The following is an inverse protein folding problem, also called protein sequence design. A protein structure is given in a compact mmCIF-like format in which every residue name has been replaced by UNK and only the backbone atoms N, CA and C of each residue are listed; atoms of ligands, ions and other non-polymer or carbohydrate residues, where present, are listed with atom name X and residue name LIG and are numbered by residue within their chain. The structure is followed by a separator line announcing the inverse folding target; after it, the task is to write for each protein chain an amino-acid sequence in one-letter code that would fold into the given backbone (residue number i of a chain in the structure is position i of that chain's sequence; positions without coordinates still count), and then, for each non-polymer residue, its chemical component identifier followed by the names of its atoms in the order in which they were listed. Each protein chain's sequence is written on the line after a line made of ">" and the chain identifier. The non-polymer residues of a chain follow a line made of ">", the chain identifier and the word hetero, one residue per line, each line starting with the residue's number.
data_IF_310625389283
#
_entry.id   IF_310625389283
#
_cell.length_a   1.000
_cell.length_b   1.000
_cell.length_c   1.000
_cell.angle_alpha   90.00
_cell.angle_beta   90.00
_cell.angle_gamma   90.00
#
_symmetry.space_group_name_H-M   'P 1'
#
loop_
_entity.id
_entity.type
_entity.pdbx_description
1 polymer ?
#
# COMPACT_ATOMS: atom_id res chain seq x y z
N UNK A 1 -2.09 16.05 -6.92
CA UNK A 1 -1.55 15.10 -7.79
C UNK A 1 -2.28 14.67 -8.80
N UNK A 2 -1.69 13.84 -10.47
CA UNK A 2 -2.80 13.35 -11.50
C UNK A 2 -2.92 12.03 -10.77
N UNK A 3 -4.25 11.42 -11.60
CA UNK A 3 -4.51 9.97 -11.13
C UNK A 3 -3.88 8.96 -12.11
N UNK A 4 -3.40 7.83 -11.58
CA UNK A 4 -2.50 6.95 -12.19
C UNK A 4 -2.62 5.58 -11.55
N UNK A 5 -2.47 4.60 -12.69
CA UNK A 5 -2.14 3.32 -12.58
C UNK A 5 -1.31 2.90 -11.50
N UNK A 6 -1.21 2.38 -10.25
CA UNK A 6 -0.04 1.97 -9.15
C UNK A 6 1.25 1.19 -10.55
N UNK A 7 1.83 1.11 -9.48
CA UNK A 7 3.13 0.05 -10.46
C UNK A 7 2.68 -1.09 -9.98
N UNK A 8 3.05 -2.27 -10.49
CA UNK A 8 3.35 -3.70 -10.12
C UNK A 8 4.78 -4.03 -8.80
N UNK A 9 5.50 -2.83 -9.49
CA UNK A 9 6.31 -3.22 -7.61
C UNK A 9 5.94 -2.44 -6.88
N UNK A 10 4.72 -1.57 -6.52
CA UNK A 10 4.14 -0.82 -5.52
C UNK A 10 3.33 -1.62 -4.70
N UNK A 11 2.67 -2.14 -5.67
CA UNK A 11 1.68 -3.72 -5.39
C UNK A 11 2.34 -4.94 -4.80
N UNK A 12 3.14 -5.10 -5.34
CA UNK A 12 4.19 -6.65 -5.46
C UNK A 12 5.04 -6.04 -4.05
N UNK A 13 5.36 -4.73 -3.15
CA UNK A 13 5.81 -4.55 -2.21
C UNK A 13 4.61 -4.78 -0.65
N UNK A 14 3.62 -4.00 -1.35
CA UNK A 14 2.39 -4.17 -0.65
C UNK A 14 2.11 -5.63 0.39
N UNK A 15 1.93 -6.54 -1.32
CA UNK A 15 1.83 -8.13 -1.14
C UNK A 15 2.77 -8.51 -0.51
N UNK A 16 3.65 -8.34 -0.55
CA UNK A 16 5.06 -9.26 -0.22
C UNK A 16 5.20 -8.96 1.23
N UNK A 17 5.14 -7.73 1.89
CA UNK A 17 4.68 -7.49 3.23
C UNK A 17 3.57 -8.05 3.65
N UNK A 18 2.18 -8.19 3.56
CA UNK A 18 1.66 -9.13 3.61
C UNK A 18 1.56 -10.72 3.83
N UNK A 19 2.56 -10.94 2.53
CA UNK A 19 2.69 -12.49 3.08
C UNK A 19 3.50 -12.55 4.17
N UNK A 20 4.57 -11.83 4.10
CA UNK A 20 5.86 -11.50 5.75
C UNK A 20 5.15 -11.68 6.72
N UNK A 21 4.23 -10.66 7.03
CA UNK A 21 3.17 -10.72 8.30
C UNK A 21 2.58 -12.14 8.32
N UNK A 22 2.00 -12.91 7.41
CA UNK A 22 0.89 -13.66 8.04
C UNK A 22 -0.26 -13.32 7.33
N UNK A 23 -0.67 -12.39 7.42
CA UNK A 23 -2.07 -11.82 6.39
C UNK A 23 -2.12 -12.26 4.88
N UNK A 24 -1.54 -13.09 4.59
CA UNK A 24 -1.62 -13.40 3.24
C UNK A 24 -0.84 -15.11 2.83
N UNK A 25 -1.59 -15.77 2.77
CA UNK A 25 0.05 -16.98 2.14
C UNK A 25 0.11 -16.53 0.85
N UNK A 26 1.55 -17.25 0.57
CA UNK A 26 2.41 -17.14 -0.48
C UNK A 26 1.55 -17.55 -1.62
N UNK A 27 0.78 -18.30 -1.85
CA UNK A 27 0.28 -18.50 -2.75
C UNK A 27 -0.63 -17.80 -3.45
N UNK A 28 -1.74 -16.79 -2.61
CA UNK A 28 -2.46 -16.06 -3.14
C UNK A 28 -1.76 -14.58 -3.20
N UNK A 29 -0.54 -14.54 -3.23
CA UNK A 29 -0.05 -13.10 -3.62
C UNK A 29 -0.40 -12.40 -5.10
N UNK A 30 -0.36 -13.30 -5.87
CA UNK A 30 -0.38 -12.96 -7.24
C UNK A 30 -2.25 -12.78 -7.52
N UNK A 31 -2.89 -13.53 -6.88
CA UNK A 31 -4.71 -13.40 -6.68
C UNK A 31 -5.19 -11.95 -6.32
N UNK A 32 -3.86 -11.35 -5.17
CA UNK A 32 -4.45 -10.72 -4.20
C UNK A 32 -3.80 -8.98 -5.12
N UNK A 33 -2.97 -9.19 -5.50
CA UNK A 33 -2.55 -8.34 -6.42
C UNK A 33 -2.70 -7.82 -7.63
N UNK A 34 -3.32 -9.05 -8.03
CA UNK A 34 -4.77 -8.65 -9.09
C UNK A 34 -5.82 -7.95 -8.86
N UNK A 35 -6.44 -8.49 -7.23
CA UNK A 35 -7.30 -7.71 -7.10
C UNK A 35 -7.28 -6.43 -6.64
N UNK A 36 -5.86 -5.94 -6.18
CA UNK A 36 -5.51 -4.79 -5.84
C UNK A 36 -5.70 -3.77 -7.14
N UNK A 37 -4.89 -4.60 -8.40
CA UNK A 37 -4.60 -3.34 -9.80
C UNK A 37 -6.25 -3.69 -10.09
N UNK A 38 -6.75 -4.57 -10.35
CA UNK A 38 -8.34 -3.95 -10.77
C UNK A 38 -8.99 -2.47 -9.81
N UNK A 39 -9.10 -2.74 -9.03
CA UNK A 39 -9.38 -1.78 -8.17
C UNK A 39 -8.99 -0.21 -8.42
N UNK A 40 -7.88 -0.35 -8.37
CA UNK A 40 -6.99 0.94 -9.10
C UNK A 40 -7.30 1.61 -10.07
N UNK A 41 -7.69 0.20 -11.28
CA UNK A 41 -7.86 0.94 -12.72
C UNK A 41 -9.53 1.14 -12.64
N UNK A 42 -10.10 0.56 -12.09
CA UNK A 42 -11.23 1.24 -11.77
C UNK A 42 -11.43 2.32 -11.28
N UNK A 43 -10.85 2.61 -10.22
CA UNK A 43 -10.76 3.84 -9.58
C UNK A 43 -10.33 5.19 -10.58
N UNK A 44 -9.23 5.09 -11.43
CA UNK A 44 -8.39 5.85 -12.79
C UNK A 44 -9.61 5.98 -13.79
N UNK A 45 -10.38 5.00 -14.05
CA UNK A 45 -11.29 5.29 -15.16
C UNK A 45 -12.40 5.82 -14.96
N UNK A 46 -13.33 5.71 -13.34
CA UNK A 46 -14.44 6.30 -12.78
C UNK A 46 -13.67 7.89 -12.93
N UNK A 47 -12.44 8.17 -12.99
CA UNK A 47 -12.29 9.51 -12.76
C UNK A 47 -12.15 10.47 -13.94
N UNK A 48 -11.72 9.37 -15.04
CA UNK A 48 -10.95 9.57 -16.30
C UNK A 48 -12.26 9.29 -17.34
N UNK A 49 -13.52 8.98 -16.64
CA UNK A 49 -14.78 8.46 -17.90
C UNK A 49 -13.82 7.02 -18.82
N UNK A 50 -13.29 6.48 -18.36
CA UNK A 50 -12.69 5.66 -19.42
C UNK A 50 -13.40 3.85 -18.79
N UNK A 51 -13.06 3.06 -19.89
CA UNK A 51 -13.16 1.42 -19.62
C UNK A 51 -12.14 0.47 -20.29
N UNK A 52 -10.92 0.95 -19.51
CA UNK A 52 -9.66 0.01 -19.56
C UNK A 52 -9.34 -0.79 -19.17
N UNK A 53 -9.59 -2.29 -19.38
CA UNK A 53 -8.70 -3.29 -18.59
C UNK A 53 -7.74 -2.79 -18.00
N UNK A 54 -7.73 -3.75 -16.61
CA UNK A 54 -6.83 -3.84 -15.81
C UNK A 54 -5.42 -4.61 -16.91
N UNK A 55 -4.78 -4.87 -16.45
CA UNK A 55 -3.24 -5.42 -17.15
C UNK A 55 -3.36 -6.84 -16.74
N UNK A 56 -2.65 -7.52 -16.77
CA UNK A 56 -1.98 -9.09 -15.80
C UNK A 56 -1.50 -8.64 -14.69
N UNK A 57 -1.15 -8.22 -13.82
CA UNK A 57 -0.56 -8.52 -12.52
C UNK A 57 0.80 -8.84 -12.45
N UNK A 58 1.96 -8.56 -12.67
CA UNK A 58 3.45 -9.35 -12.82
C UNK A 58 3.94 -8.77 -11.60
N UNK A 59 3.76 -9.69 -10.62
CA UNK A 59 4.63 -10.05 -9.12
C UNK A 59 5.70 -9.95 -9.31
N UNK A 60 6.43 -9.07 -9.03
CA UNK A 60 8.04 -9.11 -8.27
C UNK A 60 8.18 -9.73 -7.03
N UNK A 61 9.36 -10.12 -6.59
CA UNK A 61 9.80 -10.56 -5.73
C UNK A 61 10.88 -9.79 -4.65
N UNK A 62 10.13 -8.31 -3.80
CA UNK A 62 11.01 -7.44 -3.12
C UNK A 62 12.00 -8.04 -2.46
N UNK A 63 12.71 -8.13 -2.16
CA UNK A 63 14.18 -7.85 -0.80
C UNK A 63 13.16 -7.27 0.05
N UNK A 64 12.29 -7.56 0.83
CA UNK A 64 12.08 -6.28 2.28
C UNK A 64 12.37 -6.96 3.58
N UNK A 65 13.05 -6.46 4.30
CA UNK A 65 13.21 -6.68 5.87
C UNK A 65 12.23 -5.88 6.86
N UNK A 66 11.44 -6.28 6.91
CA UNK A 66 9.77 -5.55 7.69
C UNK A 66 9.81 -5.15 9.12
N UNK A 67 10.91 -5.83 9.46
CA UNK A 67 11.90 -4.83 10.90
C UNK A 67 12.89 -3.48 10.74
N UNK A 68 12.99 -3.02 9.83
CA UNK A 68 13.88 -2.18 9.28
C UNK A 68 13.15 -0.42 8.93
N UNK A 69 13.28 0.21 10.04
CA UNK A 69 12.53 1.12 9.86
C UNK A 69 12.19 1.87 8.61
N UNK A 70 12.89 1.53 7.55
CA UNK A 70 13.11 2.68 6.51
C UNK A 70 12.40 1.87 5.32
N UNK A 71 12.25 0.44 5.72
CA UNK A 71 11.55 -0.33 4.46
C UNK A 71 10.18 -0.27 5.41
N UNK A 72 9.70 -0.45 6.68
CA UNK A 72 8.11 0.13 7.55
C UNK A 72 7.53 1.48 6.61
N UNK A 73 8.77 2.34 6.44
CA UNK A 73 8.13 3.81 5.80
C UNK A 73 8.03 3.42 4.48
N UNK A 74 8.65 2.85 4.01
CA UNK A 74 8.66 2.62 2.26
C UNK A 74 7.43 1.56 2.11
N UNK A 75 6.54 1.01 2.63
CA UNK A 75 5.49 -0.15 3.02
C UNK A 75 4.43 1.16 2.87
N UNK A 76 4.66 1.75 4.00
CA UNK A 76 3.00 2.75 4.29
C UNK A 76 3.46 3.69 3.25
N UNK A 77 3.85 4.22 2.44
CA UNK A 77 4.00 5.05 1.29
C UNK A 77 3.43 4.75 -0.06
N UNK A 78 4.39 3.55 0.00
CA UNK A 78 2.69 2.78 -0.95
C UNK A 78 1.30 2.34 -0.64
N UNK A 79 1.40 1.71 0.54
CA UNK A 79 -0.20 1.73 0.87
C UNK A 79 -0.81 3.57 0.66
N UNK A 80 0.05 4.34 1.01
CA UNK A 80 -0.89 5.52 1.14
C UNK A 80 -0.57 6.43 -0.43
N UNK A 81 -0.24 6.04 -1.55
CA UNK A 81 -0.16 6.43 -2.52
C UNK A 81 -1.62 5.34 -3.00
N UNK A 82 -1.39 4.12 -3.03
CA UNK A 82 -2.48 3.09 -3.27
C UNK A 82 -3.71 3.31 -3.08
N UNK A 83 -3.93 4.11 -1.86
CA UNK A 83 -5.31 4.07 -1.56
C UNK A 83 -5.63 5.54 -1.74
N UNK A 84 -4.81 6.80 -2.09
CA UNK A 84 -4.99 7.94 -2.49
C UNK A 84 -5.53 7.64 -4.16
N UNK A 85 -4.82 6.33 -4.95
CA UNK A 85 -5.44 6.53 -6.11
C UNK A 85 -6.47 5.72 -6.57
N UNK A 86 -7.01 5.35 -5.54
CA UNK A 86 -8.04 3.86 -5.74
C UNK A 86 -9.58 4.50 -4.90
N UNK A 87 -9.53 5.95 -4.48
CA UNK A 87 -11.05 5.96 -3.94
C UNK A 87 -11.85 6.82 -4.67
N UNK A 88 -11.97 6.54 -5.87
CA UNK A 88 -12.89 7.58 -6.26
C UNK A 88 -13.98 7.13 -6.74
N UNK A 89 -14.26 5.61 -6.52
CA UNK A 89 -15.73 5.10 -5.93
C UNK A 89 -15.67 4.75 -4.55
N UNK A 90 -17.11 5.07 -4.40
CA UNK A 90 -17.58 4.90 -3.10
C UNK A 90 -17.19 3.42 -2.48
N UNK A 91 -17.76 2.29 -3.09
CA UNK A 91 -17.39 0.97 -2.37
C UNK A 91 -16.34 0.44 -2.23
N UNK A 92 -15.21 1.40 -2.79
CA UNK A 92 -13.66 0.96 -2.79
C UNK A 92 -13.46 1.06 -1.23
N UNK A 93 -13.85 2.06 -0.15
CA UNK A 93 -13.95 1.49 1.34
C UNK A 93 -14.50 0.47 1.93
N UNK A 94 -15.13 -0.36 0.98
CA UNK A 94 -16.41 -1.12 1.93
C UNK A 94 -15.14 -2.69 1.16
N UNK A 95 -14.28 -2.39 0.34
CA UNK A 95 -13.51 -3.77 -0.27
C UNK A 95 -12.64 -4.41 0.92
N UNK A 96 -12.32 -5.68 0.80
CA UNK A 96 -11.57 -6.42 1.89
C UNK A 96 -9.95 -5.92 1.24
N UNK A 97 -9.72 -5.44 -0.04
CA UNK A 97 -8.01 -4.67 0.28
C UNK A 97 -8.16 -3.22 0.92
N UNK A 98 -9.15 -2.47 1.33
CA UNK A 98 -8.88 -1.40 2.07
C UNK A 98 -9.10 -1.44 2.91
N UNK A 99 -9.61 -2.82 3.79
CA UNK A 99 -9.80 -3.22 4.85
C UNK A 99 -8.42 -4.11 5.53
N UNK A 100 -8.05 -4.83 4.73
CA UNK A 100 -6.34 -5.03 4.68
C UNK A 100 -5.77 -4.06 4.74
N UNK A 101 -5.36 -3.41 3.88
CA UNK A 101 -4.61 -2.47 3.73
C UNK A 101 -4.12 -1.31 5.17
N UNK A 102 -5.23 -0.91 5.53
CA UNK A 102 -5.77 -0.29 6.45
C UNK A 102 -5.12 -1.02 7.87
N UNK A 103 -5.45 -2.19 8.25
CA UNK A 103 -4.45 -3.02 9.54
C UNK A 103 -3.31 -3.62 9.17
N UNK A 104 -2.64 -3.71 7.79
CA UNK A 104 -1.38 -3.44 8.10
C UNK A 104 -0.96 -2.37 8.16
N UNK A 105 -1.10 -0.73 7.20
CA UNK A 105 -0.58 0.44 7.81
C UNK A 105 -0.48 0.78 9.20
N UNK A 106 -1.62 0.30 9.78
CA UNK A 106 -1.51 0.51 11.59
C UNK A 106 -0.87 -0.05 12.22
N UNK A 107 -0.58 -1.72 11.68
CA UNK A 107 0.53 -2.60 12.55
C UNK A 107 2.12 -1.78 12.39
N UNK A 108 2.21 -1.66 10.91
CA UNK A 108 3.44 -1.14 10.61
C UNK A 108 3.89 0.47 11.27
N UNK A 109 3.12 1.33 11.24
CA UNK A 109 3.04 2.94 11.81
C UNK A 109 3.04 2.11 13.49
N UNK A 110 2.76 1.38 13.97
CA UNK A 110 2.67 0.92 15.08
C UNK A 110 4.39 0.58 15.54
N UNK A 111 4.77 0.02 14.68
CA UNK A 111 5.86 -0.74 14.67
C UNK A 111 7.07 0.18 14.72
N UNK A 112 6.81 1.16 13.47
CA UNK A 112 8.03 2.29 13.29
C UNK A 112 7.81 3.12 14.31
N UNK A 113 6.77 3.30 14.67
CA UNK A 113 7.14 4.59 15.91
C UNK A 113 7.77 4.18 17.15
N UNK A 114 7.44 2.67 17.52
CA UNK A 114 8.21 2.39 18.65
C UNK A 114 9.59 2.23 18.39
N UNK A 115 10.18 2.48 16.93
CA UNK A 115 11.65 2.87 17.09
C UNK A 115 12.33 4.25 17.29
N UNK A 116 11.23 5.09 17.02
CA UNK A 116 11.40 6.61 17.05
C UNK A 116 11.89 7.21 18.66
N UNK A 117 12.78 7.84 18.61
CA UNK A 117 12.69 8.95 20.38
C UNK A 117 11.49 9.21 20.48
N UNK A 118 10.95 9.08 21.73
CA UNK A 118 9.64 9.74 22.22
C UNK A 118 7.89 8.55 21.76
N UNK A 119 8.29 7.00 21.77
CA UNK A 119 7.24 6.75 20.10
C UNK A 119 5.67 7.23 20.45
N UNK A 120 5.23 7.78 21.89
CA UNK A 120 3.99 8.35 22.22
C UNK A 120 3.79 9.86 21.84
N UNK A 121 4.56 10.64 21.12
CA UNK A 121 4.34 11.72 19.97
C UNK A 121 4.01 11.31 18.98
N UNK A 122 4.63 10.35 18.73
CA UNK A 122 4.05 9.67 16.60
C UNK A 122 3.28 9.00 16.64
N UNK A 123 2.72 8.02 17.79
CA UNK A 123 1.50 7.10 17.45
C UNK A 123 0.22 7.90 17.01
N UNK A 124 0.17 9.00 17.26
CA UNK A 124 -1.41 10.08 16.99
C UNK A 124 -0.91 11.04 15.80
N UNK A 125 0.16 10.75 14.99
CA UNK A 125 0.10 11.27 13.92
C UNK A 125 -0.10 10.91 13.06
N UNK A 126 -0.30 11.49 11.52
CA UNK A 126 -0.83 10.66 10.11
C UNK A 126 0.76 10.38 9.72
N UNK A 127 0.58 9.38 8.48
CA UNK A 127 2.16 8.99 7.91
C UNK A 127 2.88 9.83 8.16
N UNK A 128 2.00 11.20 7.04
CA UNK A 128 3.40 12.07 6.21
C UNK A 128 3.48 13.19 7.11
N UNK A 129 3.66 12.97 8.24
CA UNK A 129 4.18 14.18 9.61
C UNK A 129 5.17 12.57 9.91
N UNK A 130 5.45 11.79 9.41
CA UNK A 130 6.65 10.63 9.95
C UNK A 130 8.15 10.88 9.70
N UNK A 131 9.38 11.15 10.47
CA UNK A 131 10.24 11.00 9.97
C UNK A 131 10.55 9.73 8.62
N UNK A 132 11.42 10.38 7.35
CA UNK A 132 11.92 9.33 6.45
C UNK A 132 10.57 9.48 5.48
N UNK A 133 9.05 9.84 5.67
CA UNK A 133 8.27 9.72 4.93
C UNK A 133 8.51 10.56 3.50
N UNK A 134 8.60 11.99 3.72
CA UNK A 134 9.46 12.60 2.57
C UNK A 134 10.51 11.88 1.65
N UNK A 135 11.44 11.25 2.19
CA UNK A 135 12.41 10.34 1.71
C UNK A 135 12.26 8.85 1.34
N UNK A 136 10.84 8.75 1.51
CA UNK A 136 10.77 7.55 0.85
C UNK A 136 10.00 7.52 -0.89
N UNK A 137 10.45 6.80 -1.61
CA UNK A 137 10.04 6.70 -3.17
C UNK A 137 8.52 6.56 -3.08
N UNK A 138 7.38 7.38 -3.64
CA UNK A 138 6.52 7.70 -4.51
C UNK A 138 6.34 6.45 -5.71
N UNK A 139 5.51 5.80 -6.40
CA UNK A 139 5.54 5.20 -7.60
C UNK A 139 6.86 4.67 -7.94
N UNK A 140 7.12 3.91 -7.22
CA UNK A 140 8.22 2.47 -7.40
C UNK A 140 8.41 1.59 -8.89
#
# INVERSE_FOLDING_TARGET
>A
MSAYVVSDKAISTIVKTLVLTGTLQPVEAVSFGQMMLNLNTHSVNVRYQESSPAHAFEYSEPELNINDPKTQIQVIVCIDEYEYQSCEFAEYYETMVHTVLKAIKSALHEAYTETLPNPARWKAKKSYELPGYSEAEWSL
#
